data_IF_717572146197
#
_entry.id   IF_717572146197
#
_cell.length_a   1.000
_cell.length_b   1.000
_cell.length_c   1.000
_cell.angle_alpha   90.00
_cell.angle_beta   90.00
_cell.angle_gamma   90.00
#
_symmetry.space_group_name_H-M   'P 1'
#
loop_
_entity.id
_entity.type
_entity.pdbx_description
1 polymer ?
#
# COMPACT_ATOMS: atom_id res chain seq x y z
N UNK A 1 8.22 -7.58 -17.09
CA UNK A 1 9.02 -7.65 -17.81
C UNK A 1 8.52 -5.66 -18.30
N UNK A 2 9.43 -4.52 -17.91
CA UNK A 2 9.59 -3.51 -18.44
C UNK A 2 10.04 -3.07 -18.93
N UNK A 3 10.18 -2.49 -21.06
CA UNK A 3 11.17 -2.21 -21.71
C UNK A 3 10.38 -0.51 -21.54
N UNK A 4 11.86 -0.02 -21.52
CA UNK A 4 11.85 1.79 -21.82
C UNK A 4 12.45 1.92 -23.42
N UNK A 5 11.60 2.68 -23.60
CA UNK A 5 12.57 3.47 -24.96
C UNK A 5 12.19 5.21 -24.98
N UNK A 6 13.70 5.83 -24.92
CA UNK A 6 13.49 7.12 -24.98
C UNK A 6 13.85 7.37 -26.61
N UNK A 7 13.07 8.35 -26.77
CA UNK A 7 12.97 8.91 -28.12
C UNK A 7 13.37 10.56 -28.26
N UNK A 8 14.34 10.76 -28.23
CA UNK A 8 14.33 12.65 -27.96
C UNK A 8 14.54 12.69 -26.31
N UNK A 9 13.25 13.65 -26.06
CA UNK A 9 12.99 14.21 -24.73
C UNK A 9 11.98 13.78 -24.22
N UNK A 10 11.45 12.44 -24.85
CA UNK A 10 10.35 11.70 -24.59
C UNK A 10 10.88 10.06 -24.29
N UNK A 11 10.08 9.88 -22.85
CA UNK A 11 10.22 8.64 -22.30
C UNK A 11 9.10 7.32 -22.13
N UNK A 12 9.27 6.60 -23.66
CA UNK A 12 8.22 5.55 -23.29
C UNK A 12 8.80 3.97 -22.36
N UNK A 13 7.43 3.61 -21.77
CA UNK A 13 7.60 2.35 -21.07
C UNK A 13 6.66 1.45 -20.91
N UNK A 14 6.59 0.48 -21.32
CA UNK A 14 5.95 -0.61 -21.59
C UNK A 14 6.07 -1.46 -20.36
N UNK A 15 4.85 -1.82 -19.82
CA UNK A 15 5.02 -2.62 -19.41
C UNK A 15 4.24 -3.93 -19.78
N UNK A 16 4.55 -5.63 -18.98
CA UNK A 16 3.62 -6.62 -19.19
C UNK A 16 4.04 -7.01 -17.49
N UNK A 17 3.16 -7.78 -17.30
CA UNK A 17 3.00 -7.86 -16.08
C UNK A 17 1.32 -9.37 -15.73
N UNK A 18 2.04 -10.21 -15.50
CA UNK A 18 0.72 -11.57 -15.68
C UNK A 18 -0.24 -10.70 -14.31
N UNK A 19 -1.54 -11.10 -14.70
CA UNK A 19 -2.78 -10.66 -13.99
C UNK A 19 -3.06 -11.71 -13.27
N UNK A 20 -2.91 -11.48 -11.78
CA UNK A 20 -3.67 -12.92 -10.90
C UNK A 20 -5.14 -12.02 -10.49
N UNK A 21 -5.81 -12.69 -10.23
CA UNK A 21 -7.12 -12.79 -9.53
C UNK A 21 -7.03 -12.76 -7.81
N UNK A 22 -6.78 -11.55 -7.32
CA UNK A 22 -6.66 -11.43 -5.78
C UNK A 22 -7.89 -11.19 -5.11
N UNK A 23 -8.21 -12.05 -4.36
CA UNK A 23 -9.13 -11.56 -3.19
C UNK A 23 -8.65 -11.02 -2.83
N UNK A 24 -9.23 -9.48 -2.63
CA UNK A 24 -8.84 -8.46 -1.35
C UNK A 24 -9.57 -7.26 -1.04
N UNK A 25 -9.47 -6.72 -0.37
CA UNK A 25 -9.30 -5.19 -0.01
C UNK A 25 -9.44 -4.16 -1.16
N UNK A 26 -10.34 -3.02 -1.59
CA UNK A 26 -9.25 -2.39 -2.05
C UNK A 26 -9.80 -1.01 -1.24
N UNK A 27 -9.33 0.05 -1.31
CA UNK A 27 -9.14 1.86 -1.11
C UNK A 27 -10.47 2.40 -1.67
N UNK A 28 -10.70 2.22 -2.38
CA UNK A 28 -11.10 3.15 -3.22
C UNK A 28 -12.83 3.13 -3.00
N UNK A 29 -13.11 4.50 -2.65
CA UNK A 29 -14.31 4.70 -1.86
C UNK A 29 -15.39 4.87 -2.15
N UNK A 30 -14.98 5.71 -3.80
CA UNK A 30 -15.62 6.69 -5.06
C UNK A 30 -14.95 8.21 -4.72
N UNK A 31 -15.62 9.22 -5.83
CA UNK A 31 -15.00 9.84 -6.05
C UNK A 31 -13.38 10.39 -5.92
N UNK A 32 -12.48 9.31 -6.24
CA UNK A 32 -11.12 9.64 -6.06
C UNK A 32 -10.85 9.79 -4.60
N UNK A 33 -11.57 9.18 -3.66
CA UNK A 33 -11.12 9.17 -2.40
C UNK A 33 -10.80 7.60 -2.13
N UNK A 34 -9.79 7.43 -0.69
CA UNK A 34 -9.33 6.16 -0.55
C UNK A 34 -9.11 6.68 1.09
N UNK A 35 -9.70 5.25 1.56
CA UNK A 35 -9.09 5.11 3.02
C UNK A 35 -7.99 4.35 2.51
N UNK A 36 -7.04 4.73 4.19
CA UNK A 36 -5.74 4.22 3.90
C UNK A 36 -5.93 3.34 4.58
N UNK A 37 -4.72 2.45 3.76
CA UNK A 37 -4.12 0.70 4.16
C UNK A 37 -2.62 0.71 4.42
N UNK A 38 -1.81 -0.07 4.97
CA UNK A 38 -0.57 -0.43 4.95
C UNK A 38 -0.70 -1.88 5.04
N UNK A 39 0.33 -2.26 4.10
CA UNK A 39 0.91 -3.70 4.68
C UNK A 39 2.89 -3.61 5.14
N UNK A 40 2.70 -4.62 6.19
CA UNK A 40 4.01 -4.36 6.90
C UNK A 40 4.71 -6.08 6.78
N UNK A 41 5.96 -6.18 6.37
CA UNK A 41 6.44 -7.33 6.04
C UNK A 41 7.89 -7.18 7.08
N UNK A 42 8.37 -8.30 7.66
CA UNK A 42 9.63 -8.69 8.49
C UNK A 42 9.81 -7.88 9.14
N UNK A 43 8.80 -7.09 10.21
CA UNK A 43 8.47 -5.65 11.16
C UNK A 43 8.53 -6.35 12.48
N UNK A 44 8.51 -5.84 13.30
CA UNK A 44 7.69 -6.06 14.82
C UNK A 44 6.93 -5.28 15.14
N UNK A 45 5.57 -5.85 16.02
CA UNK A 45 4.59 -5.26 16.65
C UNK A 45 4.69 -3.68 16.42
N UNK A 46 5.57 -3.49 17.80
CA UNK A 46 5.97 -2.30 18.09
C UNK A 46 6.60 -1.15 17.42
N UNK A 47 7.59 -1.79 15.92
CA UNK A 47 7.88 -0.81 14.94
C UNK A 47 6.73 -0.38 14.11
N UNK A 48 5.78 -1.38 14.07
CA UNK A 48 4.66 -1.12 13.28
C UNK A 48 3.42 0.03 14.20
N UNK A 49 3.71 -0.09 15.39
CA UNK A 49 2.89 0.87 16.58
C UNK A 49 3.14 2.53 16.26
N UNK A 50 4.89 2.37 16.31
CA UNK A 50 5.47 3.70 16.00
C UNK A 50 5.80 4.59 15.35
N UNK A 51 5.75 3.48 13.97
CA UNK A 51 5.81 4.23 12.66
C UNK A 51 4.51 4.72 12.61
N UNK A 52 3.36 4.01 12.43
CA UNK A 52 1.80 4.39 12.08
C UNK A 52 1.66 5.85 13.45
N UNK A 53 2.02 5.68 14.47
CA UNK A 53 1.90 6.53 15.60
C UNK A 53 2.29 8.04 14.85
N UNK A 54 3.36 7.99 14.28
CA UNK A 54 4.34 9.20 13.99
C UNK A 54 3.40 9.97 12.75
N UNK A 55 2.99 9.00 12.30
CA UNK A 55 2.14 9.26 10.53
C UNK A 55 0.39 9.51 11.16
N UNK A 56 -0.03 8.91 12.22
CA UNK A 56 -1.14 9.62 12.98
C UNK A 56 -1.02 10.82 13.30
N UNK A 57 0.10 11.42 14.17
CA UNK A 57 -0.36 12.96 14.64
C UNK A 57 0.44 13.55 13.36
N UNK A 58 1.07 13.14 12.42
CA UNK A 58 1.90 14.47 11.42
C UNK A 58 0.68 14.19 10.64
N UNK A 59 -0.17 13.99 10.87
CA UNK A 59 -1.25 13.79 9.32
C UNK A 59 -2.66 13.88 10.03
N UNK A 60 -2.97 14.13 11.29
CA UNK A 60 -3.89 14.21 11.97
C UNK A 60 -5.35 13.43 11.41
N UNK A 61 -4.57 11.91 11.40
CA UNK A 61 -5.64 10.61 11.36
C UNK A 61 -6.11 10.18 12.54
N UNK A 62 -7.61 9.79 12.03
CA UNK A 62 -8.26 9.01 12.96
C UNK A 62 -7.54 7.89 13.93
N UNK A 63 -8.53 7.04 14.56
CA UNK A 63 -7.54 5.72 15.32
C UNK A 63 -7.47 4.85 13.64
N UNK A 64 -6.20 4.39 13.99
CA UNK A 64 -5.46 3.17 12.83
C UNK A 64 -5.38 2.10 13.58
N UNK A 65 -6.39 0.72 12.94
CA UNK A 65 -6.45 -0.62 13.39
C UNK A 65 -5.49 -1.49 12.81
N UNK A 66 -4.77 -1.84 13.99
CA UNK A 66 -3.68 -3.09 13.19
C UNK A 66 -4.31 -4.32 13.25
N UNK A 67 -4.18 -5.04 12.68
CA UNK A 67 -4.29 -6.43 12.17
C UNK A 67 -2.82 -7.25 11.94
N UNK A 68 -2.82 -8.74 12.80
CA UNK A 68 -2.05 -9.77 12.34
C UNK A 68 -1.94 -10.78 11.21
N UNK A 69 -1.22 -10.76 10.29
CA UNK A 69 -1.38 -11.15 8.83
C UNK A 69 -0.77 -12.64 8.70
N UNK A 70 0.34 -12.86 9.66
CA UNK A 70 0.63 -13.89 9.97
C UNK A 70 1.45 -14.22 11.14
N UNK A 71 1.85 -15.33 11.44
CA UNK A 71 2.60 -15.70 12.76
C UNK A 71 3.65 -14.39 13.52
N UNK A 72 4.67 -14.60 12.26
CA UNK A 72 6.01 -13.61 11.97
C UNK A 72 5.87 -13.03 11.50
N UNK A 73 6.03 -11.20 11.90
CA UNK A 73 6.32 -9.76 11.49
C UNK A 73 5.36 -9.87 10.05
N UNK A 74 3.79 -9.91 10.33
CA UNK A 74 2.91 -9.71 9.04
C UNK A 74 2.10 -8.42 9.98
N UNK A 75 2.04 -7.15 9.51
CA UNK A 75 0.99 -6.69 9.65
C UNK A 75 -0.21 -5.89 8.97
N UNK A 76 -1.37 -5.74 8.76
CA UNK A 76 -1.78 -4.59 8.37
C UNK A 76 -2.20 -3.35 9.25
N UNK A 77 -2.70 -2.30 9.03
CA UNK A 77 -2.65 -1.42 9.13
C UNK A 77 -4.46 -1.01 8.42
N UNK A 78 -5.22 -0.05 9.20
CA UNK A 78 -6.33 0.60 8.28
C UNK A 78 -6.79 1.75 9.05
N UNK A 79 -6.71 2.32 8.62
CA UNK A 79 -7.46 3.90 8.59
C UNK A 79 -8.70 4.45 8.04
N UNK A 80 -9.88 4.75 8.47
CA UNK A 80 -11.11 4.96 7.63
C UNK A 80 -11.69 6.42 7.37
N UNK A 81 -10.10 7.61 7.88
CA UNK A 81 -10.63 8.55 7.01
C UNK A 81 -10.20 8.57 5.81
N UNK A 82 -11.07 9.09 4.84
CA UNK A 82 -10.30 9.11 3.08
C UNK A 82 -9.57 10.42 2.89
N UNK A 83 -9.07 10.11 1.95
CA UNK A 83 -7.89 11.05 1.40
C UNK A 83 -8.12 11.03 0.06
N UNK A 84 -7.90 12.24 -0.92
CA UNK A 84 -7.66 12.07 -2.21
C UNK A 84 -6.36 10.61 -2.64
N UNK A 85 -6.73 10.41 -3.18
CA UNK A 85 -5.34 9.52 -3.90
C UNK A 85 -3.71 10.24 -3.35
N UNK A 86 -3.26 11.47 -4.33
CA UNK A 86 -2.03 12.32 -4.00
C UNK A 86 -1.66 11.91 -2.70
N UNK A 87 -2.62 12.23 -1.52
CA UNK A 87 -2.10 12.13 -0.02
C UNK A 87 -3.01 11.21 0.38
N UNK A 88 -3.07 10.53 -0.08
CA UNK A 88 -3.02 8.55 0.42
C UNK A 88 -1.72 8.48 0.02
N UNK A 89 -1.18 8.50 -1.02
CA UNK A 89 -0.10 8.28 -2.16
C UNK A 89 1.68 8.64 -1.05
N UNK A 90 1.10 9.97 -0.11
CA UNK A 90 2.13 10.93 0.28
C UNK A 90 2.25 10.32 2.09
N UNK A 91 1.32 10.37 2.51
CA UNK A 91 1.07 9.58 3.79
C UNK A 91 1.49 8.10 3.98
N UNK A 92 1.30 7.29 2.80
CA UNK A 92 1.46 6.19 3.13
C UNK A 92 3.55 5.93 2.67
N UNK A 93 4.27 6.87 1.56
CA UNK A 93 5.41 7.02 1.74
C UNK A 93 6.07 7.42 3.01
N UNK A 94 5.43 8.39 3.55
CA UNK A 94 5.80 8.95 4.78
C UNK A 94 5.88 8.01 6.07
N UNK A 95 5.68 6.77 5.27
CA UNK A 95 5.49 5.87 6.69
C UNK A 95 6.71 5.05 6.79
N UNK A 96 7.39 5.14 7.98
CA UNK A 96 8.66 4.67 7.95
C UNK A 96 8.31 2.37 7.94
N UNK A 97 8.91 1.62 7.59
CA UNK A 97 8.83 0.32 7.26
C UNK A 97 7.41 -0.57 6.42
N UNK A 98 7.23 0.51 5.55
CA UNK A 98 6.02 0.11 4.83
C UNK A 98 7.16 -0.71 4.15
N UNK A 99 5.76 -1.92 3.23
CA UNK A 99 6.21 -3.00 2.29
C UNK A 99 6.67 -2.12 1.17
N UNK A 100 7.81 -1.64 0.51
CA UNK A 100 7.79 -1.61 -0.39
C UNK A 100 7.48 -1.84 -2.05
N UNK A 101 7.59 -3.12 -1.96
CA UNK A 101 6.38 -3.93 -2.66
C UNK A 101 5.69 -3.72 -3.09
N UNK A 102 4.69 -3.64 -1.60
CA UNK A 102 3.43 -2.88 -1.57
C UNK A 102 3.05 -2.00 -1.97
N UNK A 103 4.21 -0.86 -1.52
CA UNK A 103 3.78 0.52 -1.92
C UNK A 103 3.91 0.74 -3.89
N UNK A 104 4.85 -0.16 -4.38
CA UNK A 104 5.03 -0.08 -5.65
C UNK A 104 3.88 -0.55 -6.53
N UNK A 105 3.36 -1.57 -6.06
CA UNK A 105 2.19 -2.51 -6.67
C UNK A 105 0.90 -1.35 -6.47
N UNK A 106 0.64 -0.82 -5.18
CA UNK A 106 -0.23 0.36 -5.31
C UNK A 106 -0.43 1.42 -6.15
N UNK A 107 1.17 1.57 -5.74
CA UNK A 107 1.14 3.30 -7.29
C UNK A 107 0.68 2.76 -8.50
N UNK A 108 1.03 1.75 -8.80
CA UNK A 108 0.89 0.75 -10.41
C UNK A 108 -1.01 0.87 -10.78
N UNK A 109 -1.35 0.58 -9.51
CA UNK A 109 -2.70 0.65 -9.71
C UNK A 109 -3.75 1.43 -9.35
N UNK A 110 -3.05 2.58 -8.81
CA UNK A 110 -3.89 3.71 -8.68
C UNK A 110 -4.56 3.79 -7.09
N UNK A 111 -4.93 2.56 -6.67
CA UNK A 111 -5.74 2.21 -5.28
C UNK A 111 -4.33 1.17 -4.55
N UNK A 112 -4.73 1.01 -3.10
CA UNK A 112 -4.42 0.48 -2.38
C UNK A 112 -5.23 -0.73 -2.18
N UNK A 113 -4.54 -1.77 -2.26
CA UNK A 113 -5.00 -3.29 -2.16
C UNK A 113 -4.36 -4.11 -1.14
N UNK A 114 -5.17 -4.59 0.22
CA UNK A 114 -4.71 -5.36 0.94
C UNK A 114 -4.93 -6.85 0.84
N UNK A 115 -4.38 -8.16 0.57
CA UNK A 115 -4.58 -8.84 0.27
C UNK A 115 -4.59 -10.33 1.13
N UNK A 116 -5.68 -11.14 0.88
CA UNK A 116 -6.38 -11.74 1.51
C UNK A 116 -5.65 -13.46 0.93
N UNK A 117 -5.06 -13.37 0.23
CA UNK A 117 -4.60 -14.43 -0.72
C UNK A 117 -3.24 -14.47 0.12
N UNK A 118 -2.57 -15.70 -0.29
CA UNK A 118 -1.29 -16.04 0.14
C UNK A 118 0.04 -15.15 -1.39
N UNK A 119 0.73 -14.32 -0.84
CA UNK A 119 1.72 -13.75 -1.75
C UNK A 119 2.26 -14.77 -2.61
N UNK A 120 1.68 -16.16 -2.54
CA UNK A 120 2.32 -17.29 -4.02
C UNK A 120 1.70 -17.44 -4.62
N UNK A 121 -0.07 -17.04 -4.78
CA UNK A 121 -0.77 -16.98 -5.99
C UNK A 121 -1.41 -18.45 -5.83
N UNK A 122 -0.92 -19.33 -4.71
CA UNK A 122 -2.15 -20.35 -4.62
C UNK A 122 -2.68 -20.67 -3.41
N UNK A 123 -4.25 -20.89 -3.97
CA UNK A 123 -4.78 -21.72 -2.49
C UNK A 123 -3.78 -22.96 -1.80
#
# INVERSE_FOLDING_TARGET
MIKRIDIGSLRFTFSFSPVFTVTGVNSYVGDNLHILMWDFDDVTLEQVKDALKVVQTRYLLSDIHIAKTRETGGYHGFCFTTHEWRRTVEILAATNHIDMKYLKWCLFRGRLTLRLTSKSGYM
#
